data_IF_854790716693
#
_entry.id   IF_854790716693
#
_cell.length_a   1.000
_cell.length_b   1.000
_cell.length_c   1.000
_cell.angle_alpha   90.00
_cell.angle_beta   90.00
_cell.angle_gamma   90.00
#
_symmetry.space_group_name_H-M   'P 1'
#
loop_
_entity.id
_entity.type
_entity.pdbx_description
1 polymer ?
#
# COMPACT_ATOMS: atom_id res chain seq x y z
N UNK A 1 -25.87 -63.14 17.59
CA UNK A 1 -26.49 -61.85 17.44
C UNK A 1 -25.08 -61.11 17.14
N UNK A 2 -24.86 -60.94 15.96
CA UNK A 2 -23.09 -59.97 15.47
C UNK A 2 -23.73 -58.61 15.38
N UNK A 3 -22.97 -57.78 16.67
CA UNK A 3 -22.68 -57.01 16.29
C UNK A 3 -21.23 -56.62 16.11
N UNK A 4 -20.24 -56.87 14.99
CA UNK A 4 -19.02 -56.16 14.37
C UNK A 4 -18.94 -54.58 14.77
N UNK A 5 -17.45 -54.27 15.22
CA UNK A 5 -17.02 -52.99 14.62
C UNK A 5 -15.81 -52.86 15.43
N UNK A 6 -14.53 -53.66 14.60
CA UNK A 6 -13.32 -53.52 14.67
C UNK A 6 -11.98 -52.80 15.88
N UNK A 7 -11.74 -54.11 16.62
CA UNK A 7 -10.08 -54.24 16.62
C UNK A 7 -9.81 -53.62 16.40
N UNK A 8 -8.17 -53.33 17.66
CA UNK A 8 -7.51 -54.54 18.38
C UNK A 8 -7.41 -54.28 19.55
N UNK A 9 -7.31 -55.52 20.60
CA UNK A 9 -7.01 -55.47 21.45
C UNK A 9 -5.26 -55.61 21.94
N UNK A 10 -4.95 -55.21 22.86
CA UNK A 10 -3.42 -55.61 23.35
C UNK A 10 -3.56 -56.08 24.47
N UNK A 11 -3.50 -57.31 25.12
CA UNK A 11 -3.01 -58.05 26.37
C UNK A 11 -2.02 -58.79 25.89
N UNK A 12 -1.12 -58.81 26.81
CA UNK A 12 -1.04 -58.52 28.35
C UNK A 12 1.17 -59.03 28.22
N UNK A 13 1.81 -58.11 28.57
CA UNK A 13 2.06 -58.35 30.09
C UNK A 13 3.69 -58.09 30.02
N UNK A 14 3.73 -57.19 31.14
CA UNK A 14 5.01 -56.81 32.18
C UNK A 14 4.58 -55.37 33.51
N UNK A 15 4.45 -55.73 34.21
CA UNK A 15 4.37 -55.28 35.20
C UNK A 15 3.69 -53.69 35.32
N UNK A 16 2.45 -53.23 35.54
CA UNK A 16 1.75 -52.25 35.00
C UNK A 16 1.63 -51.46 34.14
N UNK A 17 1.06 -51.76 33.21
CA UNK A 17 0.65 -50.70 31.64
C UNK A 17 -0.37 -51.67 30.88
N UNK A 18 -1.42 -50.98 30.86
CA UNK A 18 -2.87 -51.37 30.32
C UNK A 18 -2.77 -50.03 29.21
N UNK A 19 -3.27 -50.71 27.89
CA UNK A 19 -3.23 -49.48 26.97
C UNK A 19 -4.22 -49.55 26.64
N UNK A 20 -4.84 -48.32 26.38
CA UNK A 20 -6.60 -48.30 26.23
C UNK A 20 -6.28 -46.89 24.64
N UNK A 21 -7.14 -46.90 23.55
CA UNK A 21 -7.02 -46.32 22.67
C UNK A 21 -8.92 -45.47 22.80
N UNK A 22 -8.02 -43.98 23.20
CA UNK A 22 -9.16 -43.23 23.67
C UNK A 22 -9.31 -42.01 22.45
N UNK A 23 -11.13 -42.54 21.54
CA UNK A 23 -10.92 -41.22 20.38
C UNK A 23 -11.12 -40.03 21.04
N UNK A 24 -10.58 -38.64 20.91
CA UNK A 24 -10.95 -37.48 21.35
C UNK A 24 -11.18 -37.10 20.25
N UNK A 25 -12.28 -37.37 19.92
CA UNK A 25 -13.31 -36.42 19.43
C UNK A 25 -13.71 -35.00 19.44
N UNK A 26 -12.42 -34.31 18.82
CA UNK A 26 -13.12 -32.56 19.27
C UNK A 26 -13.86 -31.90 18.62
N UNK A 27 -15.19 -31.85 19.34
CA UNK A 27 -16.30 -31.21 19.06
C UNK A 27 -16.16 -29.41 19.66
N UNK A 28 -14.83 -29.18 19.33
CA UNK A 28 -14.18 -27.70 19.75
C UNK A 28 -14.58 -27.06 18.52
N UNK A 29 -15.93 -26.21 18.58
CA UNK A 29 -16.37 -25.31 17.97
C UNK A 29 -15.24 -24.16 17.40
N UNK A 30 -14.38 -23.92 18.76
CA UNK A 30 -13.23 -22.88 18.65
C UNK A 30 -11.59 -22.81 17.96
N UNK A 31 -11.12 -24.01 17.42
CA UNK A 31 -9.92 -24.27 17.39
C UNK A 31 -9.45 -24.73 16.12
N UNK A 32 -9.25 -23.86 15.24
CA UNK A 32 -8.49 -24.44 13.87
C UNK A 32 -6.95 -25.42 14.17
N UNK A 33 -7.29 -26.61 14.73
CA UNK A 33 -5.78 -27.12 14.74
C UNK A 33 -5.83 -28.08 13.26
N UNK A 34 -4.98 -27.23 12.36
CA UNK A 34 -4.79 -27.96 10.81
C UNK A 34 -3.97 -28.83 11.29
N UNK A 35 -4.39 -29.69 11.93
CA UNK A 35 -3.01 -31.16 11.29
C UNK A 35 -3.77 -31.83 10.04
N UNK A 36 -3.09 -31.50 8.85
CA UNK A 36 -3.28 -32.13 7.90
C UNK A 36 -3.34 -33.58 7.73
N UNK A 37 -2.92 -34.17 8.68
CA UNK A 37 -3.02 -35.60 9.03
C UNK A 37 -3.25 -36.13 10.42
N UNK A 38 -4.15 -37.48 10.40
CA UNK A 38 -3.86 -38.05 11.17
C UNK A 38 -2.41 -37.71 12.13
N UNK A 39 -2.93 -37.54 13.31
CA UNK A 39 -1.80 -37.27 14.84
C UNK A 39 -2.01 -38.55 15.79
N UNK A 40 -1.05 -39.20 16.41
CA UNK A 40 -1.17 -39.95 17.75
C UNK A 40 -0.03 -39.29 18.61
N UNK A 41 -1.24 -39.17 19.93
CA UNK A 41 -0.47 -39.00 20.98
C UNK A 41 -0.29 -40.07 22.31
N UNK A 42 0.79 -40.59 22.69
CA UNK A 42 1.05 -41.58 23.84
C UNK A 42 0.71 -40.60 25.17
N UNK A 43 0.04 -40.82 26.27
CA UNK A 43 0.54 -40.34 27.12
C UNK A 43 0.00 -41.54 28.25
N UNK A 44 0.75 -41.45 29.33
CA UNK A 44 -0.01 -41.99 30.93
C UNK A 44 -0.75 -41.19 31.41
N UNK A 45 -2.02 -41.72 31.73
CA UNK A 45 -2.82 -41.24 32.89
C UNK A 45 -3.66 -42.48 33.70
N UNK A 46 -4.09 -41.95 34.71
CA UNK A 46 -4.86 -42.90 35.97
C UNK A 46 -6.23 -42.98 35.41
N UNK A 47 -6.96 -44.08 35.14
CA UNK A 47 -7.94 -44.16 34.47
C UNK A 47 -9.03 -44.19 35.08
N UNK A 48 -10.40 -43.11 34.70
CA UNK A 48 -11.41 -42.88 35.49
C UNK A 48 -10.73 -41.59 36.05
N UNK A 49 -9.88 -40.73 35.64
CA UNK A 49 -9.88 -39.54 36.89
C UNK A 49 -9.34 -38.40 35.47
N UNK A 50 -9.48 -37.14 36.15
CA UNK A 50 -9.44 -35.96 35.32
C UNK A 50 -7.55 -35.92 35.63
N UNK A 51 -6.83 -36.03 34.30
CA UNK A 51 -5.16 -35.31 34.66
C UNK A 51 -4.72 -34.35 34.74
N UNK A 52 -4.31 -33.87 35.38
CA UNK A 52 -3.82 -32.52 35.50
C UNK A 52 -2.99 -31.95 34.53
N UNK A 53 -3.77 -30.76 34.31
CA UNK A 53 -3.80 -30.11 32.29
C UNK A 53 -2.08 -29.37 32.66
N UNK A 54 -1.15 -29.51 33.55
CA UNK A 54 0.46 -29.52 33.35
C UNK A 54 1.10 -30.37 33.01
N UNK A 55 0.19 -31.86 33.14
CA UNK A 55 0.71 -33.36 32.48
C UNK A 55 0.47 -33.53 31.23
N UNK A 56 -0.38 -32.79 30.97
CA UNK A 56 -1.21 -33.02 29.47
C UNK A 56 -1.17 -31.96 28.64
N UNK A 57 -0.85 -30.71 29.50
CA UNK A 57 -0.81 -29.56 28.17
C UNK A 57 1.32 -29.46 27.53
N UNK A 58 1.91 -30.03 27.83
CA UNK A 58 2.89 -30.23 27.16
C UNK A 58 3.20 -31.13 25.89
N UNK A 59 2.14 -32.45 25.85
CA UNK A 59 1.82 -33.47 24.87
C UNK A 59 1.42 -32.78 24.13
N UNK A 60 -0.11 -32.09 24.47
CA UNK A 60 -0.62 -31.98 23.07
C UNK A 60 -0.81 -30.64 22.71
N UNK A 61 0.11 -29.43 23.03
CA UNK A 61 0.43 -28.02 22.91
C UNK A 61 0.88 -28.16 21.82
N UNK A 62 1.69 -28.45 20.55
CA UNK A 62 1.61 -28.89 19.28
C UNK A 62 0.97 -29.14 19.03
N UNK A 63 -0.19 -29.73 19.24
CA UNK A 63 -1.37 -29.92 18.70
C UNK A 63 -2.60 -28.78 19.16
N UNK A 64 -2.47 -27.59 19.54
CA UNK A 64 -3.19 -26.54 20.11
C UNK A 64 -4.54 -26.87 20.85
N UNK A 65 -4.70 -27.96 21.17
CA UNK A 65 -5.64 -28.45 21.86
C UNK A 65 -6.09 -27.83 23.61
N UNK A 66 -7.10 -27.81 24.05
CA UNK A 66 -7.49 -27.33 25.64
C UNK A 66 -6.99 -28.73 26.43
N UNK A 67 -5.88 -28.47 27.14
CA UNK A 67 -6.00 -29.54 28.09
C UNK A 67 -6.54 -29.86 29.19
N UNK A 68 -7.64 -29.18 29.49
CA UNK A 68 -8.81 -29.51 30.31
C UNK A 68 -10.13 -30.05 29.53
N UNK A 69 -9.99 -29.82 28.51
CA UNK A 69 -11.22 -30.47 27.67
C UNK A 69 -10.82 -32.20 27.72
N UNK A 70 -9.46 -32.53 26.86
CA UNK A 70 -9.04 -33.31 26.52
C UNK A 70 -8.82 -34.31 27.96
N UNK A 71 -8.24 -33.76 28.68
CA UNK A 71 -8.88 -34.53 30.47
C UNK A 71 -9.68 -34.85 31.27
N UNK A 72 -10.72 -34.28 30.32
CA UNK A 72 -11.82 -34.18 30.72
C UNK A 72 -12.62 -36.14 29.93
N UNK A 73 -12.70 -35.82 28.61
CA UNK A 73 -12.61 -36.72 27.66
C UNK A 73 -11.99 -38.02 27.80
N UNK A 74 -10.50 -37.99 28.14
CA UNK A 74 -9.76 -39.14 28.65
C UNK A 74 -9.97 -40.04 29.75
N UNK A 75 -10.70 -39.12 30.80
CA UNK A 75 -11.11 -39.44 32.21
C UNK A 75 -12.58 -40.34 31.83
N UNK A 76 -13.30 -39.99 30.81
CA UNK A 76 -14.68 -40.28 30.66
C UNK A 76 -14.62 -41.66 29.96
N UNK A 77 -13.85 -41.51 28.61
CA UNK A 77 -13.37 -42.69 27.97
C UNK A 77 -12.32 -43.94 28.74
N UNK A 78 -11.91 -43.65 30.15
CA UNK A 78 -11.42 -44.96 30.99
C UNK A 78 -11.96 -45.22 32.30
N UNK A 79 -13.18 -44.60 32.23
CA UNK A 79 -13.88 -44.82 33.48
C UNK A 79 -14.13 -46.49 33.68
N UNK A 80 -13.59 -47.64 32.77
CA UNK A 80 -13.37 -49.08 33.44
C UNK A 80 -12.20 -49.78 33.88
N UNK A 81 -11.41 -48.78 33.81
CA UNK A 81 -9.73 -48.58 34.16
C UNK A 81 -9.64 -47.96 35.64
N UNK A 82 -10.04 -47.33 36.14
CA UNK A 82 -10.78 -45.94 37.30
C UNK A 82 -9.44 -46.63 38.63
N UNK A 83 -8.73 -45.59 38.91
CA UNK A 83 -7.66 -45.73 39.75
C UNK A 83 -6.27 -46.20 39.45
N UNK A 84 -6.05 -46.85 38.20
CA UNK A 84 -5.63 -47.60 37.31
C UNK A 84 -4.37 -46.42 36.42
N UNK A 85 -2.99 -47.01 36.76
CA UNK A 85 -1.94 -46.45 35.90
C UNK A 85 -2.33 -47.03 34.28
N UNK A 86 -2.71 -46.02 32.99
CA UNK A 86 -2.59 -46.45 32.33
C UNK A 86 -1.72 -45.84 31.34
N UNK A 87 -1.79 -46.28 30.23
CA UNK A 87 -1.22 -45.99 28.70
C UNK A 87 -2.02 -45.63 27.80
N UNK A 88 -2.91 -43.86 27.17
CA UNK A 88 -3.67 -43.51 26.59
C UNK A 88 -2.97 -43.18 25.25
N UNK A 89 -3.40 -43.63 24.25
CA UNK A 89 -3.27 -43.43 22.65
C UNK A 89 -4.33 -42.08 22.10
N UNK A 90 -3.99 -41.26 22.06
CA UNK A 90 -4.83 -40.07 21.58
C UNK A 90 -4.82 -40.14 20.00
N UNK A 91 -5.97 -40.62 19.00
CA UNK A 91 -6.20 -40.52 17.86
C UNK A 91 -6.74 -39.36 16.97
N UNK A 92 -5.88 -37.93 16.76
CA UNK A 92 -6.58 -36.50 16.23
C UNK A 92 -7.15 -36.70 14.89
N UNK A 93 -8.57 -36.35 14.63
CA UNK A 93 -8.95 -36.68 12.92
C UNK A 93 -9.36 -35.39 13.13
N UNK A 94 -8.91 -34.59 12.15
CA UNK A 94 -9.63 -33.39 11.57
C UNK A 94 -10.41 -33.70 10.24
N UNK A 95 -11.77 -33.88 10.54
CA UNK A 95 -12.53 -34.19 9.60
C UNK A 95 -12.47 -33.47 7.87
N UNK A 96 -12.40 -32.24 8.25
CA UNK A 96 -11.99 -32.07 7.12
C UNK A 96 -10.68 -31.56 6.56
N UNK A 97 -9.45 -31.92 6.90
CA UNK A 97 -8.01 -32.72 6.24
C UNK A 97 -8.75 -33.28 4.67
N UNK A 98 -9.71 -34.36 4.75
CA UNK A 98 -10.50 -34.97 3.66
C UNK A 98 -10.75 -34.13 2.64
N UNK A 99 -11.02 -32.95 2.92
CA UNK A 99 -11.33 -32.12 1.39
C UNK A 99 -10.25 -31.37 0.98
N UNK A 100 -8.84 -31.79 1.92
CA UNK A 100 -7.91 -30.56 1.44
C UNK A 100 -6.64 -31.39 1.00
N UNK A 101 -6.21 -31.66 -0.64
CA UNK A 101 -5.31 -32.10 -1.23
C UNK A 101 -3.70 -31.64 -0.70
N UNK A 102 -3.58 -30.18 -0.85
CA UNK A 102 -2.36 -29.65 -0.73
C UNK A 102 -2.94 -28.39 0.46
N UNK A 103 -1.93 -27.79 0.70
CA UNK A 103 -1.95 -26.17 2.08
C UNK A 103 -0.35 -26.01 1.59
N UNK A 104 -0.05 -25.03 0.63
CA UNK A 104 1.17 -24.55 0.41
C UNK A 104 1.27 -23.14 1.53
N UNK A 105 0.31 -22.60 2.60
CA UNK A 105 0.68 -21.52 2.99
C UNK A 105 0.66 -21.70 4.17
N UNK A 106 0.48 -22.84 5.03
CA UNK A 106 -0.20 -23.26 6.40
C UNK A 106 0.41 -22.76 7.67
N UNK A 107 1.34 -22.02 7.48
CA UNK A 107 2.36 -21.10 8.79
C UNK A 107 0.90 -19.74 8.50
N UNK A 108 0.93 -19.48 7.74
CA UNK A 108 -0.23 -18.02 7.46
C UNK A 108 -1.50 -18.74 7.97
N UNK A 109 -2.00 -19.50 7.48
CA UNK A 109 -3.44 -19.96 7.60
C UNK A 109 -3.80 -20.24 8.96
N UNK A 110 -2.72 -20.85 9.87
CA UNK A 110 -2.48 -20.89 11.54
C UNK A 110 -2.74 -19.36 11.95
N UNK A 111 -1.44 -18.64 11.57
CA UNK A 111 -1.90 -17.19 11.80
C UNK A 111 -3.20 -16.49 12.11
N UNK A 112 -3.24 -16.39 11.08
CA UNK A 112 -4.70 -15.86 10.66
C UNK A 112 -6.30 -16.37 11.45
N UNK A 113 -5.61 -17.62 11.80
CA UNK A 113 -7.10 -18.41 12.38
C UNK A 113 -6.56 -18.34 14.04
N UNK A 114 -5.34 -17.89 14.35
CA UNK A 114 -5.05 -17.78 16.07
C UNK A 114 -5.32 -16.43 16.54
N UNK A 115 -5.33 -15.37 14.94
CA UNK A 115 -5.54 -14.26 15.55
C UNK A 115 -7.44 -14.25 16.15
N UNK A 116 -7.92 -15.10 15.78
CA UNK A 116 -9.21 -14.62 16.76
C UNK A 116 -9.90 -13.95 15.83
N UNK A 117 -9.63 -13.30 14.32
CA UNK A 117 -10.12 -12.59 13.41
C UNK A 117 -11.57 -13.14 13.05
N UNK A 118 -12.83 -12.83 12.36
CA UNK A 118 -13.20 -13.36 11.75
C UNK A 118 -12.87 -13.46 10.10
N UNK A 119 -12.19 -14.48 9.51
CA UNK A 119 -11.75 -14.32 7.82
C UNK A 119 -13.01 -14.22 7.24
N UNK A 120 -11.93 -13.66 6.15
CA UNK A 120 -13.49 -13.70 4.40
C UNK A 120 -12.33 -15.11 3.82
N UNK A 121 -13.48 -15.66 3.44
CA UNK A 121 -12.83 -17.15 2.83
C UNK A 121 -13.89 -17.05 1.64
N UNK A 122 -12.80 -16.82 0.17
CA UNK A 122 -13.32 -16.85 -0.72
C UNK A 122 -13.59 -17.93 -1.77
N UNK A 123 -14.82 -18.35 -3.03
CA UNK A 123 -14.57 -19.38 -3.46
C UNK A 123 -15.72 -18.80 -4.89
N UNK A 124 -15.15 -18.69 -5.89
CA UNK A 124 -15.86 -18.70 -6.89
C UNK A 124 -16.11 -19.95 -8.27
N UNK A 125 -17.07 -19.72 -8.45
CA UNK A 125 -17.79 -20.84 -9.50
C UNK A 125 -18.05 -20.16 -10.94
N UNK A 126 -17.62 -21.13 -11.57
CA UNK A 126 -18.38 -20.71 -12.87
C UNK A 126 -19.64 -21.49 -13.36
N UNK A 127 -20.37 -20.80 -13.51
CA UNK A 127 -21.76 -21.02 -14.12
C UNK A 127 -22.08 -21.76 -15.23
N UNK A 128 -21.41 -23.00 -15.57
CA UNK A 128 -21.31 -23.73 -16.87
C UNK A 128 -22.17 -24.79 -16.97
N UNK A 129 -23.76 -24.79 -16.56
CA UNK A 129 -24.52 -25.18 -16.40
C UNK A 129 -26.04 -24.82 -15.31
N UNK A 130 -26.69 -25.86 -15.52
CA UNK A 130 -28.00 -25.74 -14.71
C UNK A 130 -28.04 -26.15 -13.05
N UNK A 131 -26.84 -27.09 -13.08
CA UNK A 131 -25.98 -28.12 -11.82
C UNK A 131 -25.40 -28.02 -11.17
N UNK A 132 -24.87 -28.15 -9.78
CA UNK A 132 -24.06 -28.27 -8.67
C UNK A 132 -23.64 -30.09 -8.37
N UNK A 133 -22.26 -30.42 -9.08
CA UNK A 133 -22.24 -31.87 -8.78
C UNK A 133 -21.21 -31.81 -7.59
N UNK A 134 -20.80 -33.04 -7.28
CA UNK A 134 -20.35 -33.39 -6.25
C UNK A 134 -18.73 -32.95 -5.69
N UNK A 135 -18.60 -32.77 -6.90
CA UNK A 135 -17.12 -32.19 -7.42
C UNK A 135 -17.06 -30.12 -6.70
N UNK A 136 -18.33 -29.48 -6.72
CA UNK A 136 -18.38 -28.19 -6.24
C UNK A 136 -18.75 -28.60 -4.45
N UNK A 137 -19.32 -29.63 -4.17
CA UNK A 137 -19.87 -29.93 -3.11
C UNK A 137 -18.51 -30.26 -1.71
N UNK A 138 -17.34 -30.73 -1.90
CA UNK A 138 -16.11 -31.16 -2.07
C UNK A 138 -15.80 -29.60 -1.31
N UNK A 139 -15.66 -28.62 -1.66
CA UNK A 139 -15.12 -27.31 -1.48
C UNK A 139 -16.60 -26.23 -0.88
N UNK A 140 -17.31 -26.59 -1.26
CA UNK A 140 -18.43 -26.05 -0.45
C UNK A 140 -18.94 -26.82 1.28
N UNK A 141 -18.67 -27.71 1.64
CA UNK A 141 -18.41 -28.72 2.74
C UNK A 141 -16.99 -27.54 3.33
N UNK A 142 -16.10 -27.60 2.89
CA UNK A 142 -15.22 -26.80 3.80
C UNK A 142 -14.92 -25.13 3.76
N UNK A 143 -16.26 -24.61 3.11
CA UNK A 143 -16.56 -23.34 3.20
C UNK A 143 -17.37 -23.43 4.38
N UNK A 144 -18.80 -24.74 4.74
CA UNK A 144 -19.23 -24.72 5.43
C UNK A 144 -18.95 -24.76 6.52
N UNK A 145 -17.96 -25.06 7.61
CA UNK A 145 -17.03 -25.55 8.03
C UNK A 145 -16.26 -23.73 8.85
N UNK A 146 -16.12 -22.82 7.70
CA UNK A 146 -15.69 -22.02 7.82
C UNK A 146 -16.67 -21.34 8.75
N UNK A 147 -17.97 -21.62 7.94
CA UNK A 147 -19.18 -20.16 8.38
C UNK A 147 -19.66 -21.24 9.98
N UNK A 148 -19.42 -22.19 10.20
CA UNK A 148 -19.63 -23.12 11.54
C UNK A 148 -18.62 -22.06 12.76
N UNK A 149 -17.52 -21.86 12.26
CA UNK A 149 -16.45 -21.09 13.58
C UNK A 149 -16.87 -19.66 13.10
N UNK A 150 -17.84 -18.93 12.53
CA UNK A 150 -18.00 -17.51 12.40
C UNK A 150 -17.36 -16.74 11.45
N UNK A 151 -16.57 -17.52 10.61
CA UNK A 151 -15.97 -16.51 9.26
C UNK A 151 -16.73 -16.40 8.43
N UNK A 152 -16.69 -15.46 7.21
CA UNK A 152 -17.15 -14.98 6.79
C UNK A 152 -17.01 -15.91 5.30
N UNK A 153 -17.99 -16.29 4.48
CA UNK A 153 -17.80 -16.93 2.80
C UNK A 153 -18.30 -16.05 1.91
N UNK A 154 -17.55 -15.44 1.20
CA UNK A 154 -17.62 -14.77 -0.16
C UNK A 154 -17.85 -15.86 -1.69
N UNK A 155 -19.11 -15.87 -1.55
CA UNK A 155 -19.40 -16.67 -3.21
C UNK A 155 -19.54 -15.50 -4.42
N UNK A 156 -18.51 -16.76 -5.25
CA UNK A 156 -18.23 -15.55 -6.33
C UNK A 156 -19.03 -16.20 -7.55
N UNK A 157 -20.53 -15.70 -7.76
CA UNK A 157 -20.88 -16.52 -9.39
C UNK A 157 -20.10 -16.23 -10.71
N UNK A 158 -19.40 -16.66 -11.26
CA UNK A 158 -18.80 -16.69 -12.25
C UNK A 158 -19.47 -16.13 -13.73
N UNK A 159 -20.39 -14.90 -13.29
CA UNK A 159 -21.44 -15.03 -14.74
C UNK A 159 -21.17 -13.63 -15.93
N UNK A 160 -19.72 -13.48 -15.60
CA UNK A 160 -18.86 -12.79 -16.37
C UNK A 160 -17.88 -13.61 -17.24
N UNK A 161 -16.97 -14.58 -16.36
CA UNK A 161 -15.91 -15.62 -16.48
C UNK A 161 -16.74 -16.90 -17.46
N UNK A 162 -17.27 -17.08 -17.04
CA UNK A 162 -18.54 -18.19 -17.94
C UNK A 162 -18.77 -18.01 -19.17
N UNK A 163 -19.15 -15.99 -19.85
CA UNK A 163 -19.19 -15.87 -21.13
C UNK A 163 -18.00 -15.48 -21.78
N UNK A 164 -16.12 -15.45 -21.08
CA UNK A 164 -15.18 -14.61 -21.64
C UNK A 164 -14.58 -16.29 -21.82
N UNK A 165 -14.86 -17.31 -21.16
CA UNK A 165 -14.45 -19.19 -21.32
C UNK A 165 -14.67 -19.33 -22.51
N UNK A 166 -14.13 -20.18 -23.06
CA UNK A 166 -14.83 -20.74 -24.42
C UNK A 166 -15.81 -21.80 -24.52
N UNK A 167 -17.13 -21.61 -24.27
CA UNK A 167 -18.06 -22.13 -24.19
C UNK A 167 -18.81 -23.23 -25.19
N UNK A 168 -18.34 -23.39 -25.99
CA UNK A 168 -18.06 -23.98 -27.72
C UNK A 168 -18.82 -25.11 -27.25
N UNK A 169 -17.98 -25.85 -26.16
CA UNK A 169 -18.08 -27.40 -26.08
C UNK A 169 -19.39 -27.55 -24.62
N UNK A 170 -19.71 -26.81 -23.96
CA UNK A 170 -20.45 -26.33 -22.76
C UNK A 170 -21.61 -26.16 -22.30
N UNK A 171 -21.78 -25.42 -22.80
CA UNK A 171 -23.27 -24.51 -23.27
C UNK A 171 -24.07 -24.59 -24.87
N UNK A 172 -23.52 -26.01 -25.57
CA UNK A 172 -24.67 -26.16 -26.69
C UNK A 172 -25.48 -27.36 -26.22
N UNK A 173 -26.49 -26.15 -25.91
CA UNK A 173 -27.94 -27.00 -25.74
C UNK A 173 -29.04 -25.46 -25.13
N UNK A 174 -29.29 -24.51 -25.79
CA UNK A 174 -30.55 -23.59 -25.23
C UNK A 174 -30.84 -22.71 -24.34
N UNK A 175 -29.58 -22.11 -24.31
CA UNK A 175 -29.96 -20.39 -23.24
C UNK A 175 -29.42 -19.19 -24.15
N UNK A 176 -30.05 -18.55 -24.64
CA UNK A 176 -30.14 -17.10 -24.50
C UNK A 176 -30.21 -16.54 -22.79
N UNK A 177 -30.09 -15.41 -22.68
CA UNK A 177 -29.65 -14.00 -21.52
C UNK A 177 -30.45 -15.00 -20.72
N UNK A 178 -31.85 -14.75 -20.45
CA UNK A 178 -32.80 -15.21 -19.57
C UNK A 178 -32.24 -16.80 -18.76
N UNK A 179 -31.68 -17.50 -19.55
CA UNK A 179 -31.11 -18.70 -18.66
C UNK A 179 -30.50 -18.38 -17.66
N UNK A 180 -29.23 -17.98 -17.79
CA UNK A 180 -28.52 -17.70 -16.85
C UNK A 180 -28.54 -17.30 -15.50
N UNK A 181 -30.25 -16.35 -16.01
CA UNK A 181 -30.37 -16.05 -14.23
C UNK A 181 -31.28 -17.05 -13.46
N UNK A 182 -31.94 -18.11 -14.56
CA UNK A 182 -32.50 -19.29 -14.12
C UNK A 182 -31.31 -20.27 -13.62
N UNK A 183 -30.44 -20.20 -14.30
CA UNK A 183 -29.38 -20.89 -13.59
C UNK A 183 -29.35 -20.85 -12.20
N UNK A 184 -28.32 -19.36 -12.16
CA UNK A 184 -28.05 -18.43 -10.75
C UNK A 184 -28.73 -18.57 -9.67
N UNK A 185 -30.51 -18.65 -9.87
CA UNK A 185 -31.37 -18.82 -8.89
C UNK A 185 -31.44 -20.78 -8.81
N UNK A 186 -31.22 -21.35 -9.64
CA UNK A 186 -30.76 -22.91 -9.31
C UNK A 186 -29.50 -23.04 -8.26
N UNK A 187 -28.38 -22.66 -8.89
CA UNK A 187 -27.83 -23.08 -8.09
C UNK A 187 -27.60 -22.30 -6.55
N UNK A 188 -27.79 -20.85 -6.07
CA UNK A 188 -28.30 -20.49 -4.63
C UNK A 188 -29.03 -21.69 -3.85
N UNK A 189 -30.32 -21.80 -4.91
CA UNK A 189 -31.26 -22.88 -4.17
C UNK A 189 -30.38 -24.63 -3.80
N UNK A 190 -29.37 -24.91 -4.69
CA UNK A 190 -27.98 -25.86 -4.19
C UNK A 190 -27.31 -25.69 -2.98
N UNK A 191 -27.06 -24.78 -2.93
CA UNK A 191 -25.75 -24.32 -1.84
C UNK A 191 -26.80 -24.16 -0.55
N UNK A 192 -27.93 -23.39 -0.72
CA UNK A 192 -28.64 -23.46 0.58
C UNK A 192 -28.55 -24.85 1.28
N UNK A 193 -28.83 -26.15 0.44
CA UNK A 193 -28.83 -27.07 1.28
C UNK A 193 -27.50 -27.59 1.93
N UNK A 194 -26.15 -26.87 1.39
CA UNK A 194 -24.93 -26.73 2.13
C UNK A 194 -24.32 -25.66 3.28
N UNK A 195 -24.73 -24.17 2.56
CA UNK A 195 -24.17 -23.24 3.32
C UNK A 195 -25.42 -22.69 4.12
N UNK A 196 -24.88 -21.66 5.22
CA UNK A 196 -25.37 -21.40 6.15
C UNK A 196 -25.72 -20.14 4.94
N UNK A 197 -27.01 -19.72 4.15
CA UNK A 197 -27.56 -18.69 3.83
C UNK A 197 -28.54 -17.96 4.24
N UNK A 198 -28.91 -18.00 5.63
CA UNK A 198 -29.61 -17.19 6.57
C UNK A 198 -28.71 -16.84 7.27
N UNK A 199 -27.25 -17.03 6.88
CA UNK A 199 -26.42 -15.71 8.09
C UNK A 199 -25.81 -14.85 7.32
N UNK A 200 -25.72 -13.51 8.60
CA UNK A 200 -24.67 -12.29 7.59
C UNK A 200 -23.13 -12.92 7.24
N UNK A 201 -22.88 -14.34 7.91
CA UNK A 201 -21.53 -14.73 7.45
C UNK A 201 -21.63 -15.39 5.52
N UNK A 202 -22.72 -14.99 4.90
CA UNK A 202 -22.59 -15.89 3.27
C UNK A 202 -22.81 -13.92 3.01
N UNK A 203 -21.89 -13.65 1.71
CA UNK A 203 -21.85 -13.06 0.90
C UNK A 203 -22.42 -13.80 -0.26
N UNK A 204 -23.11 -13.22 -1.30
CA UNK A 204 -22.97 -13.38 -2.59
C UNK A 204 -22.72 -12.65 -3.62
N UNK A 205 -21.44 -12.86 -4.43
CA UNK A 205 -20.91 -11.33 -5.47
C UNK A 205 -21.25 -12.33 -6.77
N UNK A 206 -21.81 -11.25 -7.93
CA UNK A 206 -21.71 -11.73 -9.20
C UNK A 206 -20.57 -11.11 -10.05
N UNK A 207 -19.71 -11.35 -10.14
CA UNK A 207 -17.77 -10.84 -10.60
C UNK A 207 -18.18 -9.79 -12.23
N UNK A 208 -19.54 -10.23 -12.94
CA UNK A 208 -19.96 -9.24 -13.61
C UNK A 208 -20.18 -7.70 -12.87
N UNK A 209 -20.41 -7.31 -11.70
CA UNK A 209 -20.28 -6.39 -10.68
C UNK A 209 -19.96 -5.78 -11.37
N UNK A 210 -18.49 -5.94 -11.34
CA UNK A 210 -16.93 -5.29 -11.47
C UNK A 210 -16.83 -5.46 -12.92
N UNK A 211 -16.42 -6.74 -13.99
CA UNK A 211 -16.01 -6.63 -15.10
C UNK A 211 -16.84 -6.02 -15.79
N UNK A 212 -18.29 -5.97 -15.78
CA UNK A 212 -18.92 -5.04 -16.31
C UNK A 212 -18.60 -3.60 -16.55
N UNK A 213 -17.85 -3.31 -15.67
CA UNK A 213 -17.91 -1.60 -15.48
C UNK A 213 -15.89 -1.52 -16.02
N UNK A 214 -15.68 -2.77 -16.33
CA UNK A 214 -14.06 -2.46 -16.49
C UNK A 214 -14.27 -1.99 -17.82
N UNK A 215 -13.06 -0.98 -18.33
CA UNK A 215 -12.88 -1.10 -19.70
C UNK A 215 -11.87 -1.57 -20.52
N UNK A 216 -11.91 -1.48 -21.83
CA UNK A 216 -10.80 -3.19 -22.62
C UNK A 216 -9.38 -1.70 -22.17
N UNK A 217 -8.82 -0.84 -22.18
CA UNK A 217 -7.85 -0.40 -21.51
C UNK A 217 -7.83 -0.64 -20.14
N UNK A 218 -8.46 -0.36 -18.95
CA UNK A 218 -8.41 -0.97 -17.80
C UNK A 218 -7.98 -2.70 -17.71
N UNK A 219 -8.90 -3.28 -18.30
CA UNK A 219 -8.15 -4.65 -18.51
C UNK A 219 -7.09 -5.14 -19.11
N UNK A 220 -6.90 -4.23 -20.34
CA UNK A 220 -5.47 -4.56 -20.88
C UNK A 220 -4.31 -4.02 -19.49
N UNK A 221 -4.67 -2.80 -18.99
CA UNK A 221 -3.79 -2.54 -18.11
C UNK A 221 -3.41 -3.12 -16.77
N UNK A 222 -4.60 -3.84 -16.38
CA UNK A 222 -4.53 -5.15 -15.28
C UNK A 222 -3.76 -6.44 -15.66
N UNK A 223 -3.46 -6.44 -16.55
CA UNK A 223 -3.19 -8.02 -17.35
C UNK A 223 -1.75 -7.84 -17.94
N UNK A 224 -1.37 -6.67 -18.52
CA UNK A 224 -0.72 -6.82 -19.39
C UNK A 224 0.67 -6.25 -18.78
N UNK A 225 0.71 -5.73 -17.31
CA UNK A 225 1.21 -5.14 -16.50
C UNK A 225 2.76 -6.43 -16.46
N UNK A 226 3.74 -5.77 -16.37
CA UNK A 226 5.45 -6.17 -17.07
C UNK A 226 5.35 -7.19 -17.96
N UNK A 227 4.47 -7.21 -19.60
CA UNK A 227 4.62 -7.96 -20.09
C UNK A 227 5.52 -7.21 -21.00
N UNK A 228 6.52 -5.92 -20.96
CA UNK A 228 6.85 -5.53 -22.03
C UNK A 228 8.35 -5.70 -21.34
N UNK A 229 8.75 -6.50 -20.45
CA UNK A 229 10.28 -7.20 -19.77
C UNK A 229 9.93 -8.67 -20.33
N UNK A 230 8.78 -9.50 -20.56
CA UNK A 230 8.87 -10.54 -21.76
C UNK A 230 9.35 -10.32 -23.11
N UNK A 231 8.21 -8.97 -23.57
CA UNK A 231 8.92 -8.53 -25.14
C UNK A 231 10.62 -7.99 -25.35
N UNK A 232 10.74 -7.69 -24.19
CA UNK A 232 12.32 -6.96 -24.34
C UNK A 232 13.19 -7.94 -23.98
N UNK A 233 12.71 -9.03 -23.35
CA UNK A 233 13.57 -9.97 -22.66
C UNK A 233 14.88 -9.43 -21.59
N UNK A 234 14.11 -8.62 -20.69
CA UNK A 234 14.73 -7.88 -19.76
C UNK A 234 15.61 -8.31 -18.82
N UNK A 235 17.02 -8.47 -18.98
CA UNK A 235 17.70 -9.41 -17.72
C UNK A 235 17.82 -8.53 -16.53
N UNK A 236 17.41 -7.14 -16.19
CA UNK A 236 17.49 -5.73 -15.10
C UNK A 236 16.79 -4.90 -15.53
N UNK A 237 15.57 -4.95 -14.69
CA UNK A 237 14.81 -3.25 -14.06
C UNK A 237 14.87 -2.97 -13.01
N UNK A 238 15.22 -1.19 -13.47
CA UNK A 238 15.13 -0.13 -12.35
C UNK A 238 14.15 0.53 -12.49
N UNK A 239 13.21 0.42 -11.18
CA UNK A 239 11.49 1.12 -11.26
C UNK A 239 11.99 1.92 -9.64
N UNK A 240 10.68 2.65 -9.55
CA UNK A 240 10.23 3.07 -8.04
C UNK A 240 9.98 1.82 -6.99
N UNK A 241 9.88 1.68 -5.58
CA UNK A 241 9.72 0.93 -5.14
C UNK A 241 8.41 0.68 -4.95
N UNK A 242 7.45 1.59 -5.49
CA UNK A 242 5.79 1.32 -5.80
C UNK A 242 5.11 0.63 -6.73
N UNK A 243 6.29 0.03 -7.73
CA UNK A 243 5.95 -0.30 -9.04
C UNK A 243 6.64 -2.00 -8.83
N UNK A 244 7.25 -2.48 -7.48
CA UNK A 244 7.71 -3.88 -7.06
C UNK A 244 6.75 -4.85 -7.65
N UNK A 245 5.19 -4.67 -7.21
CA UNK A 245 4.44 -5.85 -7.30
C UNK A 245 3.96 -6.00 -9.03
N UNK A 246 4.55 -5.16 -10.00
CA UNK A 246 4.59 -4.89 -11.13
C UNK A 246 5.14 -5.58 -11.77
N UNK A 247 6.85 -5.75 -11.58
CA UNK A 247 7.75 -6.49 -12.24
C UNK A 247 8.23 -7.40 -11.46
N UNK A 248 7.17 -8.16 -9.81
CA UNK A 248 7.09 -9.28 -9.66
C UNK A 248 6.36 -10.31 -10.59
N UNK A 249 5.27 -9.69 -11.17
CA UNK A 249 4.30 -10.10 -11.88
C UNK A 249 5.05 -10.19 -13.85
N UNK A 250 5.87 -9.70 -14.17
CA UNK A 250 7.21 -9.44 -15.44
C UNK A 250 7.69 -10.73 -15.03
N UNK A 251 8.46 -11.07 -13.52
CA UNK A 251 9.17 -11.97 -13.78
C UNK A 251 8.36 -13.30 -13.79
N UNK A 252 7.06 -13.22 -13.40
CA UNK A 252 6.40 -14.67 -13.63
C UNK A 252 6.06 -14.31 -15.04
N UNK A 253 5.35 -13.84 -15.56
CA UNK A 253 5.18 -13.81 -17.16
C UNK A 253 7.05 -14.50 -17.90
N UNK A 254 8.23 -13.86 -17.40
CA UNK A 254 9.19 -14.56 -18.01
C UNK A 254 9.33 -15.67 -17.65
N UNK A 255 9.21 -16.32 -16.75
CA UNK A 255 9.84 -17.87 -16.41
C UNK A 255 8.44 -18.63 -17.45
N UNK A 256 7.13 -18.00 -17.68
CA UNK A 256 6.46 -18.60 -18.11
C UNK A 256 6.53 -18.56 -19.82
N UNK A 257 7.15 -17.73 -19.89
CA UNK A 257 8.02 -17.60 -21.80
C UNK A 257 8.99 -18.58 -21.72
N UNK A 258 9.65 -19.44 -20.89
CA UNK A 258 10.84 -20.01 -20.92
C UNK A 258 12.33 -18.74 -20.90
N UNK A 259 11.58 -17.39 -20.62
CA UNK A 259 13.19 -16.71 -20.28
C UNK A 259 13.71 -16.78 -18.76
N UNK A 260 14.90 -16.13 -18.59
CA UNK A 260 15.52 -15.41 -17.61
C UNK A 260 14.50 -15.03 -16.75
N UNK A 261 14.09 -14.93 -15.37
CA UNK A 261 13.11 -14.26 -14.69
C UNK A 261 13.91 -12.82 -14.37
N UNK A 262 14.31 -11.18 -15.30
CA UNK A 262 14.93 -9.97 -14.58
C UNK A 262 15.15 -9.82 -13.20
N UNK A 263 16.56 -9.59 -12.85
CA UNK A 263 16.77 -8.93 -11.42
C UNK A 263 15.91 -7.88 -11.13
N UNK A 264 15.51 -7.22 -10.16
CA UNK A 264 14.99 -5.77 -10.26
C UNK A 264 15.60 -5.27 -9.24
N UNK A 265 15.69 -3.95 -9.39
CA UNK A 265 16.42 -3.06 -8.58
C UNK A 265 15.59 -1.90 -8.80
N UNK A 266 15.07 -1.92 -6.71
CA UNK A 266 14.00 -0.29 -6.68
C UNK A 266 15.09 0.44 -5.82
N UNK A 267 14.51 1.65 -6.51
CA UNK A 267 14.64 2.92 -6.37
C UNK A 267 13.67 3.80 -4.86
N UNK A 268 14.48 4.65 -4.27
CA UNK A 268 13.14 5.01 -3.30
C UNK A 268 12.44 6.03 -3.68
N UNK A 269 11.06 5.79 -2.89
CA UNK A 269 10.10 6.98 -3.49
C UNK A 269 10.16 8.20 -2.84
N UNK A 270 10.92 9.43 -3.05
CA UNK A 270 10.86 10.74 -2.24
C UNK A 270 9.68 11.21 -1.72
N UNK A 271 9.67 11.89 -0.51
CA UNK A 271 8.28 12.70 -0.59
C UNK A 271 8.53 13.73 -1.14
N UNK A 272 6.88 15.04 -2.06
CA UNK A 272 7.07 15.84 -2.27
C UNK A 272 7.11 17.09 -1.39
N UNK A 273 7.18 17.94 -2.22
CA UNK A 273 6.95 19.51 -1.58
C UNK A 273 5.97 19.93 -0.70
N UNK A 274 6.27 20.29 0.47
CA UNK A 274 5.07 20.18 1.54
C UNK A 274 4.61 19.40 2.44
N UNK A 275 3.83 20.10 3.34
CA UNK A 275 3.92 19.39 4.86
C UNK A 275 3.50 18.05 4.93
N UNK A 276 2.61 17.65 3.91
CA UNK A 276 1.91 16.41 3.90
C UNK A 276 2.28 15.06 2.55
N UNK A 277 2.63 15.35 1.85
CA UNK A 277 3.15 15.37 0.43
C UNK A 277 3.74 13.82 0.40
N UNK A 278 3.20 12.35 0.17
CA UNK A 278 4.09 11.54 0.42
C UNK A 278 4.86 11.02 -0.67
N UNK A 279 4.52 11.66 -2.35
CA UNK A 279 5.65 11.53 -3.21
C UNK A 279 5.66 12.59 -3.93
N UNK A 280 6.90 12.83 -4.86
CA UNK A 280 6.66 14.09 -5.43
C UNK A 280 5.49 13.60 -6.91
N UNK A 281 4.84 14.38 -6.95
CA UNK A 281 4.34 14.23 -8.52
C UNK A 281 3.95 15.50 -9.13
N UNK A 282 4.11 15.40 -10.85
CA UNK A 282 3.68 16.53 -11.56
C UNK A 282 2.21 17.39 -11.26
N UNK A 283 1.50 16.90 -11.00
CA UNK A 283 -0.26 16.59 -11.00
C UNK A 283 -0.01 17.74 -9.79
N UNK A 284 0.56 17.68 -9.01
CA UNK A 284 0.17 17.96 -7.32
C UNK A 284 0.86 19.09 -7.55
N UNK A 285 2.27 19.70 -8.95
CA UNK A 285 2.80 20.38 -8.46
C UNK A 285 3.91 20.94 -7.16
N UNK A 286 4.11 19.57 -6.31
CA UNK A 286 5.23 19.82 -5.46
C UNK A 286 6.25 18.71 -5.62
N UNK A 287 6.90 19.52 -7.09
CA UNK A 287 8.43 18.54 -7.35
C UNK A 287 9.19 19.31 -7.92
N UNK A 288 10.57 18.98 -7.92
CA UNK A 288 11.23 19.84 -8.07
C UNK A 288 11.66 19.19 -9.68
N UNK A 289 12.04 20.10 -10.44
CA UNK A 289 12.06 19.66 -12.06
C UNK A 289 13.22 19.69 -12.56
N UNK A 290 14.06 18.87 -13.19
CA UNK A 290 15.28 18.52 -13.64
C UNK A 290 15.65 19.89 -14.69
N UNK A 291 14.46 20.37 -15.50
CA UNK A 291 14.78 21.35 -16.32
C UNK A 291 14.53 22.58 -15.65
N UNK A 292 14.37 22.78 -14.34
CA UNK A 292 14.12 24.22 -13.62
C UNK A 292 15.22 25.09 -14.21
N UNK A 293 15.07 25.97 -13.96
CA UNK A 293 16.45 27.20 -14.16
C UNK A 293 17.37 27.14 -12.92
N UNK A 294 18.65 27.23 -12.90
CA UNK A 294 19.16 26.95 -11.96
C UNK A 294 18.66 27.71 -10.33
N UNK A 295 18.11 29.11 -10.53
CA UNK A 295 17.71 29.63 -9.56
C UNK A 295 16.38 29.27 -9.15
N UNK A 296 15.13 28.81 -10.13
CA UNK A 296 14.19 28.04 -9.72
C UNK A 296 14.44 26.40 -8.90
N UNK A 297 15.25 26.16 -9.13
CA UNK A 297 15.80 24.49 -8.99
C UNK A 297 16.54 24.58 -7.38
N UNK A 298 17.30 25.85 -7.00
CA UNK A 298 17.40 26.21 -5.18
C UNK A 298 16.30 26.52 -5.07
N UNK A 299 15.78 27.57 -5.70
CA UNK A 299 14.72 27.81 -4.52
C UNK A 299 13.50 26.41 -4.23
N UNK A 300 13.33 26.27 -5.11
CA UNK A 300 12.70 25.01 -4.64
C UNK A 300 12.97 23.50 -3.77
N UNK A 301 14.43 23.50 -4.04
CA UNK A 301 15.33 22.75 -3.33
C UNK A 301 15.02 23.29 -1.46
N UNK A 302 15.15 24.39 -1.35
CA UNK A 302 14.83 25.42 0.14
C UNK A 302 13.57 24.96 0.46
N UNK A 303 12.67 24.70 -0.18
CA UNK A 303 11.65 24.29 0.40
C UNK A 303 11.35 22.73 0.84
N UNK A 304 11.54 22.44 0.93
CA UNK A 304 12.08 20.51 1.07
C UNK A 304 11.37 20.71 2.87
N UNK A 305 10.49 20.29 3.15
CA UNK A 305 10.30 20.02 4.50
C UNK A 305 11.56 19.75 5.50
N UNK A 306 12.22 20.34 6.47
CA UNK A 306 12.94 19.90 7.84
C UNK A 306 13.17 18.11 7.88
N UNK A 307 12.04 17.90 7.68
CA UNK A 307 12.09 16.08 8.97
C UNK A 307 12.64 15.35 6.96
N UNK A 308 12.46 16.11 5.96
CA UNK A 308 12.87 15.37 4.39
C UNK A 308 14.02 15.50 3.98
N UNK A 309 14.96 16.55 4.53
CA UNK A 309 16.22 17.12 4.28
C UNK A 309 17.13 15.69 4.04
N UNK A 310 17.25 15.32 5.09
CA UNK A 310 18.65 13.96 4.90
C UNK A 310 17.93 12.94 4.10
N UNK A 311 16.95 12.86 4.21
CA UNK A 311 16.48 11.27 2.99
C UNK A 311 16.37 12.20 1.47
N UNK A 312 16.25 13.78 1.19
CA UNK A 312 16.77 14.30 -0.13
C UNK A 312 18.32 14.15 -0.05
N UNK A 313 19.18 14.78 0.86
CA UNK A 313 20.77 14.89 0.41
C UNK A 313 21.18 12.98 -0.13
N UNK A 314 20.35 12.39 0.94
CA UNK A 314 20.82 10.68 0.73
C UNK A 314 20.24 10.05 -0.87
N UNK A 315 19.50 10.97 -1.51
CA UNK A 315 18.85 10.30 -2.67
C UNK A 315 19.59 11.21 -3.91
N UNK A 316 19.56 12.64 -4.03
CA UNK A 316 19.78 13.55 -4.97
C UNK A 316 20.87 13.84 -4.90
N UNK A 317 22.17 14.02 -4.04
CA UNK A 317 23.30 14.11 -3.76
C UNK A 317 24.34 13.49 -3.89
N UNK A 318 25.86 13.77 -4.15
CA UNK A 318 26.91 12.80 -4.01
C UNK A 318 27.74 12.93 -3.23
N UNK A 319 27.03 13.68 -2.19
CA UNK A 319 27.77 13.63 -0.72
C UNK A 319 28.16 12.41 -0.29
N UNK A 320 29.29 12.04 0.69
CA UNK A 320 29.43 10.62 1.17
C UNK A 320 28.50 10.94 1.99
N UNK A 321 27.83 9.46 2.75
CA UNK A 321 27.10 8.97 3.67
C UNK A 321 27.63 9.78 5.00
N UNK A 322 28.93 9.88 5.15
CA UNK A 322 29.60 10.77 6.29
C UNK A 322 29.13 11.88 6.51
N UNK A 323 29.44 12.51 5.50
CA UNK A 323 29.00 13.72 5.75
C UNK A 323 27.63 14.23 6.02
N UNK A 324 26.50 13.08 5.07
CA UNK A 324 25.21 13.42 5.82
C UNK A 324 25.17 13.10 6.68
N UNK A 325 25.81 11.86 7.69
CA UNK A 325 25.40 11.55 9.07
C UNK A 325 26.12 13.30 9.92
N UNK A 326 26.98 13.53 9.53
CA UNK A 326 27.08 14.28 10.49
C UNK A 326 26.50 15.85 10.51
N UNK A 327 25.53 16.00 9.34
CA UNK A 327 24.03 17.39 9.15
C UNK A 327 23.45 16.41 10.05
N UNK A 328 23.06 15.27 9.62
CA UNK A 328 21.85 14.93 10.68
C UNK A 328 21.76 15.10 12.18
N UNK A 329 23.28 14.64 12.36
CA UNK A 329 23.95 15.03 13.94
C UNK A 329 24.02 16.47 13.94
N UNK A 330 24.42 17.02 12.88
CA UNK A 330 24.02 18.84 13.78
C UNK A 330 22.54 19.01 13.89
N UNK A 331 21.54 18.75 12.72
CA UNK A 331 19.87 18.51 13.43
C UNK A 331 19.56 18.17 14.31
N UNK A 332 19.81 17.33 14.57
CA UNK A 332 19.70 16.71 16.11
C UNK A 332 19.94 17.61 17.11
N UNK A 333 20.87 18.41 17.64
CA UNK A 333 21.65 19.08 18.24
C UNK A 333 21.50 20.26 18.30
N UNK A 334 20.37 20.65 17.75
CA UNK A 334 19.68 21.87 17.19
C UNK A 334 20.16 22.84 16.53
N UNK A 335 21.15 22.30 15.49
CA UNK A 335 21.38 23.39 14.32
C UNK A 335 20.18 23.40 13.62
N UNK A 336 20.91 24.96 13.05
CA UNK A 336 19.74 25.24 12.36
C UNK A 336 19.50 24.58 10.64
N UNK A 337 17.74 24.21 10.55
CA UNK A 337 17.68 23.28 9.75
C UNK A 337 18.07 23.79 8.21
N UNK A 338 17.80 25.22 8.28
CA UNK A 338 18.07 26.15 6.99
C UNK A 338 19.35 26.09 6.42
N UNK A 339 20.69 25.45 6.58
CA UNK A 339 21.96 25.38 6.66
C UNK A 339 22.23 24.20 5.87
N UNK A 340 21.39 23.29 6.67
CA UNK A 340 21.83 22.08 5.62
C UNK A 340 20.58 21.97 4.25
N UNK A 341 19.13 22.40 4.52
CA UNK A 341 18.77 23.20 2.81
C UNK A 341 19.33 24.11 2.14
N UNK A 342 20.55 25.21 2.22
CA UNK A 342 21.07 25.83 1.63
C UNK A 342 22.62 24.64 1.02
N UNK A 343 22.47 24.04 1.89
CA UNK A 343 23.63 22.52 1.47
C UNK A 343 22.91 21.56 0.28
N UNK A 344 21.92 21.06 1.01
CA UNK A 344 20.75 20.97 0.05
C UNK A 344 20.68 21.28 -1.45
N UNK A 345 20.18 22.55 -1.79
CA UNK A 345 19.98 23.05 -2.59
C UNK A 345 21.41 23.67 -3.65
N UNK A 346 22.59 24.07 -2.82
CA UNK A 346 23.51 23.95 -3.54
C UNK A 346 24.07 22.55 -4.20
N UNK A 347 24.27 21.27 -3.57
CA UNK A 347 23.85 20.09 -4.52
C UNK A 347 22.95 20.01 -5.52
N UNK A 348 22.60 20.00 -5.46
CA UNK A 348 21.55 19.73 -6.16
C UNK A 348 21.29 20.61 -7.32
N UNK A 349 21.23 21.77 -7.29
CA UNK A 349 22.09 22.64 -8.36
C UNK A 349 23.36 22.47 -8.78
N UNK A 350 24.27 21.69 -8.53
CA UNK A 350 25.29 21.69 -8.39
C UNK A 350 25.26 20.25 -9.58
N UNK A 351 24.87 19.45 -9.42
CA UNK A 351 24.09 18.21 -9.82
C UNK A 351 24.12 18.29 -11.35
N UNK A 352 23.27 19.16 -11.54
CA UNK A 352 22.58 19.78 -12.90
C UNK A 352 23.35 20.96 -13.92
N UNK A 353 24.11 21.74 -13.01
CA UNK A 353 24.55 23.11 -13.39
C UNK A 353 25.70 23.26 -13.21
N UNK A 354 26.41 22.56 -12.73
CA UNK A 354 27.68 22.76 -12.40
C UNK A 354 28.29 23.43 -10.82
N UNK A 355 29.60 23.57 -10.15
CA UNK A 355 30.36 23.82 -9.23
C UNK A 355 29.89 25.52 -9.03
N UNK A 356 30.43 25.99 -10.57
CA UNK A 356 30.47 27.65 -10.22
C UNK A 356 28.81 28.27 -10.16
N UNK A 357 27.66 27.93 -10.71
CA UNK A 357 26.46 28.17 -11.02
C UNK A 357 26.06 28.03 -9.90
N UNK A 358 26.01 26.94 -9.34
CA UNK A 358 25.87 26.55 -7.85
C UNK A 358 26.16 27.25 -7.16
N UNK A 359 27.52 27.87 -6.68
CA UNK A 359 28.26 29.25 -5.95
C UNK A 359 27.43 30.07 -6.13
N UNK A 360 27.15 30.78 -7.23
CA UNK A 360 26.66 31.92 -7.54
C UNK A 360 25.27 32.21 -7.40
N UNK A 361 24.28 30.52 -7.37
CA UNK A 361 22.99 31.34 -6.57
C UNK A 361 22.89 30.67 -5.21
N UNK A 362 23.77 30.27 -4.89
CA UNK A 362 23.87 30.50 -2.81
C UNK A 362 24.30 31.57 -2.92
N UNK A 363 25.46 32.44 -3.76
CA UNK A 363 25.87 33.52 -3.04
C UNK A 363 24.50 34.36 -3.13
N UNK A 364 23.64 34.29 -4.30
CA UNK A 364 22.85 35.18 -4.76
C UNK A 364 21.33 35.27 -3.80
N UNK A 365 21.26 33.75 -3.39
CA UNK A 365 19.96 33.46 -2.46
C UNK A 365 20.48 34.08 -0.72
N UNK A 366 21.95 33.99 -0.85
CA UNK A 366 22.32 34.61 0.63
C UNK A 366 21.95 35.72 1.01
N UNK A 367 22.64 36.42 -0.52
CA UNK A 367 22.51 37.99 -0.32
C UNK A 367 21.11 38.66 -0.50
N UNK A 368 19.99 38.32 -0.86
CA UNK A 368 18.61 38.21 -1.28
C UNK A 368 17.77 38.35 -0.17
N UNK A 369 17.76 37.18 0.56
CA UNK A 369 17.01 36.70 1.63
C UNK A 369 17.71 36.88 2.97
N UNK A 370 19.11 36.92 3.55
CA UNK A 370 19.52 37.18 4.79
C UNK A 370 19.81 38.31 4.78
N UNK A 371 20.49 38.93 3.74
CA UNK A 371 20.80 40.43 3.97
C UNK A 371 19.76 41.42 3.74
N UNK A 372 18.12 41.08 3.33
CA UNK A 372 16.99 41.81 2.56
C UNK A 372 17.56 42.55 2.08
N UNK A 373 18.36 42.71 1.06
CA UNK A 373 18.50 43.40 -0.23
C UNK A 373 17.81 43.48 -1.46
N UNK A 374 17.07 44.36 -1.11
CA UNK A 374 15.77 44.48 -2.09
C UNK A 374 16.06 44.68 -3.71
N UNK A 375 17.51 45.19 -4.10
CA UNK A 375 17.71 45.45 -5.47
C UNK A 375 17.88 44.47 -6.06
N UNK A 376 18.46 43.13 -5.42
CA UNK A 376 18.96 42.01 -6.25
C UNK A 376 17.45 41.40 -6.77
N UNK A 377 16.36 41.03 -5.85
CA UNK A 377 15.22 40.74 -6.24
C UNK A 377 14.67 41.78 -7.32
N UNK A 378 14.65 42.71 -7.75
CA UNK A 378 14.18 43.51 -8.24
C UNK A 378 14.12 43.06 -9.77
N UNK A 379 12.99 43.56 -10.64
CA UNK A 379 13.07 43.74 -12.58
C UNK A 379 13.81 44.47 -12.45
N UNK A 380 14.84 44.94 -13.27
CA UNK A 380 15.51 46.06 -13.52
C UNK A 380 15.30 46.37 -15.12
N UNK A 381 14.77 47.93 -15.24
CA UNK A 381 13.96 48.15 -15.83
C UNK A 381 14.55 49.61 -16.74
N UNK A 382 14.74 49.86 -17.65
CA UNK A 382 15.13 50.49 -18.46
C UNK A 382 14.02 51.20 -19.10
N UNK A 383 13.81 52.74 -18.61
CA UNK A 383 13.51 53.65 -19.36
C UNK A 383 13.97 54.90 -20.09
N UNK A 384 13.32 54.72 -21.49
CA UNK A 384 13.99 56.05 -22.70
C UNK A 384 13.77 57.26 -22.22
N UNK A 385 12.92 57.77 -21.31
CA UNK A 385 12.15 58.99 -20.80
C UNK A 385 12.11 59.30 -19.82
N UNK A 386 11.89 60.21 -18.81
CA UNK A 386 11.64 60.73 -17.45
C UNK A 386 9.71 59.81 -17.69
N UNK A 387 9.23 59.26 -16.62
CA UNK A 387 8.17 59.17 -16.74
C UNK A 387 7.45 59.21 -15.27
N UNK A 388 5.89 58.93 -15.28
CA UNK A 388 5.66 59.13 -13.96
C UNK A 388 5.53 57.53 -13.25
N UNK A 389 5.11 57.28 -11.54
CA UNK A 389 4.80 55.97 -11.41
C UNK A 389 3.62 55.42 -12.04
N UNK A 390 2.78 56.19 -12.15
CA UNK A 390 1.23 55.88 -12.97
C UNK A 390 1.48 55.80 -14.48
N UNK A 391 2.25 56.38 -14.98
CA UNK A 391 2.32 56.00 -16.36
C UNK A 391 3.43 54.78 -16.16
N UNK A 392 4.31 54.17 -15.99
CA UNK A 392 5.11 52.85 -15.48
C UNK A 392 4.41 51.91 -15.35
N UNK A 393 3.33 51.88 -14.30
CA UNK A 393 2.65 50.97 -13.99
C UNK A 393 1.42 50.68 -14.79
N UNK A 394 0.84 51.42 -15.67
CA UNK A 394 0.03 51.10 -16.40
C UNK A 394 0.46 50.83 -17.82
N UNK A 395 1.94 51.43 -18.15
CA UNK A 395 2.98 50.55 -19.94
C UNK A 395 3.04 49.17 -18.92
N UNK A 396 3.58 48.87 -17.61
CA UNK A 396 3.79 47.64 -17.58
C UNK A 396 2.68 46.25 -16.93
N UNK A 397 1.91 46.94 -15.85
CA UNK A 397 1.36 45.99 -15.48
C UNK A 397 -0.08 46.33 -15.75
N UNK A 398 -0.52 47.11 -16.71
CA UNK A 398 -1.92 47.22 -17.19
C UNK A 398 -2.84 45.80 -17.25
N UNK A 399 -2.23 45.02 -17.24
CA UNK A 399 -3.13 43.47 -17.66
C UNK A 399 -3.51 43.32 -15.43
N UNK A 400 -2.76 44.01 -15.10
CA UNK A 400 -2.70 42.71 -13.54
C UNK A 400 -3.42 44.05 -12.36
N UNK A 401 -3.49 45.38 -13.10
CA UNK A 401 -3.70 46.56 -12.16
C UNK A 401 -4.70 47.69 -13.02
N UNK A 402 -6.37 47.59 -13.29
CA UNK A 402 -7.09 48.81 -13.87
C UNK A 402 -7.09 49.99 -12.97
N UNK A 403 -7.46 50.85 -13.75
CA UNK A 403 -7.11 52.22 -13.07
C UNK A 403 -7.56 52.24 -11.47
N UNK A 404 -8.75 51.88 -11.16
CA UNK A 404 -9.36 51.94 -9.69
C UNK A 404 -9.05 50.82 -8.99
N UNK A 405 -8.06 49.37 -9.63
CA UNK A 405 -7.40 48.88 -8.95
C UNK A 405 -5.98 49.95 -8.28
N UNK A 406 -5.10 50.44 -9.50
CA UNK A 406 -4.54 51.20 -8.76
C UNK A 406 -4.39 52.20 -7.27
N UNK A 407 -5.70 52.58 -7.50
CA UNK A 407 -6.04 53.64 -6.68
C UNK A 407 -5.76 53.23 -4.81
N UNK A 408 -6.88 52.02 -5.19
CA UNK A 408 -6.67 50.88 -3.65
C UNK A 408 -5.58 50.42 -3.18
N UNK A 409 -4.55 49.77 -4.37
CA UNK A 409 -3.48 49.42 -4.19
C UNK A 409 -2.29 50.69 -3.52
N UNK A 410 -2.75 51.68 -3.53
CA UNK A 410 -1.73 52.79 -3.31
C UNK A 410 -2.46 53.25 -2.10
N UNK A 411 -3.27 53.43 -2.21
CA UNK A 411 -4.38 53.76 -0.50
C UNK A 411 -3.97 53.14 0.57
N UNK A 412 -3.75 51.68 0.23
CA UNK A 412 -3.48 50.52 0.84
C UNK A 412 -1.77 50.66 1.38
N UNK A 413 -1.36 51.28 0.89
CA UNK A 413 0.46 51.41 0.88
C UNK A 413 0.99 50.32 0.33
N UNK A 414 0.73 49.86 -0.65
CA UNK A 414 1.33 48.49 -1.42
C UNK A 414 2.10 49.31 -2.67
N UNK A 415 2.00 50.45 -2.68
CA UNK A 415 2.71 51.01 -3.99
C UNK A 415 4.02 52.20 -3.14
N UNK A 416 5.36 51.49 -3.19
CA UNK A 416 6.38 52.30 -3.08
C UNK A 416 7.36 52.80 -3.45
N UNK A 417 8.19 53.70 -3.40
CA UNK A 417 9.79 54.25 -3.81
C UNK A 417 10.41 54.25 -3.15
N UNK A 418 11.47 53.48 -3.00
CA UNK A 418 12.67 53.55 -2.27
C UNK A 418 12.09 53.19 -0.51
N UNK A 419 11.36 52.74 -0.63
CA UNK A 419 10.62 52.44 0.55
C UNK A 419 9.62 53.44 1.10
N UNK A 420 9.07 54.50 0.67
CA UNK A 420 8.25 55.89 0.64
C UNK A 420 6.88 54.85 0.00
N UNK A 421 6.37 55.38 0.83
CA UNK A 421 4.40 54.92 0.72
C UNK A 421 4.07 56.02 -0.26
N UNK A 422 3.29 55.74 -1.22
CA UNK A 422 2.68 56.81 -2.34
C UNK A 422 1.37 56.62 -1.95
N UNK A 423 0.38 57.88 -1.98
CA UNK A 423 -0.86 57.62 -1.81
C UNK A 423 -1.06 58.46 -3.62
N UNK A 424 -2.46 57.51 -3.72
CA UNK A 424 -3.40 57.73 -5.12
C UNK A 424 -3.01 59.19 -5.57
N UNK A 425 -2.71 60.14 -4.74
CA UNK A 425 -2.60 61.04 -5.33
C UNK A 425 -1.56 61.81 -6.18
N UNK A 426 -0.22 60.92 -5.38
CA UNK A 426 1.19 60.90 -5.75
C UNK A 426 1.92 60.36 -7.30
N UNK A 427 1.04 59.36 -7.25
CA UNK A 427 1.10 58.34 -8.91
C UNK A 427 1.93 59.26 -10.24
N UNK A 428 0.55 60.17 -10.33
CA UNK A 428 1.04 61.19 -11.41
C UNK A 428 1.21 62.27 -11.33
N UNK A 429 2.50 62.64 -10.03
CA UNK A 429 3.30 63.43 -10.02
C UNK A 429 4.85 62.86 -9.49
N UNK A 430 5.04 61.90 -8.83
CA UNK A 430 6.06 61.09 -8.65
C UNK A 430 6.88 60.82 -9.76
N UNK A 431 7.92 61.29 -10.78
CA UNK A 431 8.89 61.10 -11.48
C UNK A 431 9.83 59.89 -11.11
N UNK A 432 9.30 58.69 -11.99
CA UNK A 432 10.68 57.78 -11.88
C UNK A 432 12.23 57.70 -11.77
N UNK A 433 13.41 58.07 -11.31
CA UNK A 433 14.73 58.45 -11.62
C UNK A 433 15.42 57.37 -11.71
N UNK A 434 16.93 57.69 -11.98
CA UNK A 434 18.05 56.58 -12.23
C UNK A 434 17.99 55.90 -10.80
N UNK A 435 18.05 54.49 -10.86
CA UNK A 435 18.02 54.56 -9.31
C UNK A 435 17.60 53.65 -8.55
N UNK A 436 16.49 54.28 -8.73
CA UNK A 436 14.89 54.26 -7.85
C UNK A 436 14.45 52.90 -7.73
N UNK A 437 14.23 52.11 -6.91
CA UNK A 437 13.27 51.00 -6.25
C UNK A 437 11.77 50.98 -6.21
N UNK A 438 11.02 50.73 -7.46
CA UNK A 438 9.30 50.62 -7.60
C UNK A 438 9.10 49.43 -6.77
N UNK A 439 8.60 49.18 -5.77
CA UNK A 439 7.37 48.21 -5.06
C UNK A 439 5.90 48.44 -5.78
N UNK A 440 5.48 47.30 -5.99
CA UNK A 440 4.10 47.16 -6.59
C UNK A 440 3.70 46.31 -5.89
N UNK A 441 2.97 46.06 -4.62
CA UNK A 441 2.01 44.94 -4.11
C UNK A 441 3.54 44.56 -3.12
N UNK A 442 3.14 43.04 -2.93
CA UNK A 442 4.30 42.06 -2.71
C UNK A 442 5.26 41.27 -3.41
N UNK A 443 4.47 41.13 -4.76
CA UNK A 443 5.75 40.48 -6.07
C UNK A 443 6.26 41.24 -6.78
N UNK A 444 5.69 42.22 -7.03
CA UNK A 444 6.29 43.40 -8.27
C UNK A 444 7.53 44.51 -7.91
N UNK A 445 8.63 44.11 -7.50
CA UNK A 445 9.67 44.63 -6.99
C UNK A 445 10.47 45.48 -8.65
N UNK A 446 11.25 46.60 -9.33
CA UNK A 446 11.61 47.07 -10.69
C UNK A 446 12.74 48.25 -9.48
N UNK A 447 13.76 48.42 -10.74
CA UNK A 447 14.94 48.61 -10.46
C UNK A 447 14.73 49.83 -11.80
N UNK A 448 14.89 50.92 -11.41
CA UNK A 448 15.02 51.99 -12.67
C UNK A 448 16.16 52.44 -12.88
N UNK A 449 16.75 52.36 -13.85
CA UNK A 449 17.61 52.78 -15.13
C UNK A 449 17.13 53.80 -16.40
N UNK A 450 17.95 54.77 -16.41
CA UNK A 450 17.38 55.39 -17.22
C UNK A 450 18.32 55.43 -18.18
N UNK A 451 18.15 55.47 -19.58
CA UNK A 451 19.09 55.69 -20.57
C UNK A 451 19.72 57.40 -20.45
N UNK A 452 21.26 57.15 -20.29
CA UNK A 452 21.38 58.41 -20.35
C UNK A 452 21.25 58.57 -22.01
N UNK A 453 20.98 59.44 -22.85
CA UNK A 453 21.54 60.27 -23.85
C UNK A 453 22.50 60.86 -23.87
N UNK A 454 23.51 60.24 -23.55
CA UNK A 454 25.11 60.93 -24.20
C UNK A 454 24.66 60.97 -25.57
N UNK A 455 25.10 62.74 -25.97
CA UNK A 455 24.89 63.12 -27.35
C UNK A 455 25.57 62.41 -28.12
N UNK A 456 24.52 62.74 -29.33
CA UNK A 456 25.67 62.54 -30.39
C UNK A 456 27.14 63.01 -31.17
#
# INVERSE_FOLDING_TARGET
>A
MIKDLNTERFQKLSDTCVCCDVQVRSNCSSYWYISLRDSQVKLRVVGGEIGASSTIAPRIAPLGLPAKKVAEDIAKSTTDWKGIKIAVQLRIQNQNSRYIDRLFTRQELQAKLESGNSLNVKYGIDITGPSLHLGHAVNLWLLRAFQERGHAVDLVLGDFTTKVGDPTDKLNSRCGGDCLEDTILSYLRQIDKILLTNSSKLRVHRNSEWYKKMTVPDFIRLTSMGYDSVVLGSDITVVGSDQHFNEDMARHLQTRHNQRPQTLILTPITPGLGLSASKQSKSLGNYIGIDLSPRDMFGMAMRVDDKHIIRYLRVYTTMSLTTIEDIENQITQGGNPRDAKLMLAKEITRRYHGDQVANEELDYFVETFSNRNPKLDSIKCVIERQMSVSEFIQNRLANHYGESGLVRVADAGGIRVNGDKLSSSQLSSRLLCHGDLLRVGKKNIFYIEMLDHVTK
#
